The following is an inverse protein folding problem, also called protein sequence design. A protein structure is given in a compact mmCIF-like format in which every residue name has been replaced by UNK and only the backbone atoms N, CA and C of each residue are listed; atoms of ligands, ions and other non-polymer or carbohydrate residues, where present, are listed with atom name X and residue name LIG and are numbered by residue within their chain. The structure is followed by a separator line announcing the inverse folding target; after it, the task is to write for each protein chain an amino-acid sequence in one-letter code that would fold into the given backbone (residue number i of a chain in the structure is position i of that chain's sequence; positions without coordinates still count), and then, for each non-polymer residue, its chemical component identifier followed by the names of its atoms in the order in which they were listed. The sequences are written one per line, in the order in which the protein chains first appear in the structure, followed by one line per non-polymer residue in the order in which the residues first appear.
data_IF_070375500668
#
_entry.id   IF_070375500668
#
_cell.length_a   1.000
_cell.length_b   1.000
_cell.length_c   1.000
_cell.angle_alpha   90.00
_cell.angle_beta   90.00
_cell.angle_gamma   90.00
#
_symmetry.space_group_name_H-M   'P 1'
#
loop_
_entity.id
_entity.type
_entity.pdbx_description
1 polymer ?
#
# COMPACT_ATOMS: atom_id res chain seq x y z
N UNK A 1 16.36 17.12 -14.15
CA UNK A 1 15.24 16.82 -13.53
C UNK A 1 15.77 15.43 -12.61
N UNK A 2 16.20 14.81 -12.08
CA UNK A 2 16.01 13.23 -11.75
C UNK A 2 14.88 13.32 -10.73
N UNK A 3 13.95 12.47 -10.78
CA UNK A 3 13.06 12.64 -9.79
C UNK A 3 13.33 11.69 -9.05
N UNK A 4 13.92 11.87 -7.63
CA UNK A 4 14.14 10.95 -7.18
C UNK A 4 12.80 10.05 -6.16
N UNK A 5 12.25 9.55 -6.64
CA UNK A 5 11.12 8.73 -6.43
C UNK A 5 10.97 8.22 -4.97
N UNK A 6 10.64 8.69 -4.14
CA UNK A 6 11.01 7.97 -2.66
C UNK A 6 10.29 6.66 -2.51
N UNK A 7 11.37 5.51 -2.26
CA UNK A 7 10.40 4.24 -2.32
C UNK A 7 10.33 3.41 -1.08
N UNK A 8 9.62 3.67 -0.31
CA UNK A 8 9.87 2.38 1.14
C UNK A 8 9.56 1.01 1.02
N UNK A 9 10.17 0.54 0.89
CA UNK A 9 10.18 -1.35 1.04
C UNK A 9 9.84 -1.51 2.33
N UNK A 10 9.39 -2.70 2.59
CA UNK A 10 8.67 -3.02 3.85
C UNK A 10 8.34 -4.57 3.69
N UNK A 11 9.40 -5.25 3.97
CA UNK A 11 8.67 -6.44 4.30
C UNK A 11 8.65 -7.32 5.52
N UNK A 12 7.68 -7.79 5.46
CA UNK A 12 7.06 -8.46 6.66
C UNK A 12 6.49 -10.07 6.09
N UNK A 13 6.54 -10.87 7.32
CA UNK A 13 6.12 -12.52 7.07
C UNK A 13 4.80 -12.85 6.58
N UNK A 14 3.83 -11.83 6.68
CA UNK A 14 2.47 -11.92 6.38
C UNK A 14 1.79 -10.29 6.64
N UNK A 15 1.26 -9.85 5.16
CA UNK A 15 0.44 -9.40 4.79
C UNK A 15 -0.66 -9.12 6.19
N UNK A 16 -0.93 -8.45 6.65
CA UNK A 16 -1.78 -8.87 8.00
C UNK A 16 -2.58 -6.93 8.63
N UNK A 17 -3.57 -7.01 8.99
CA UNK A 17 -4.41 -5.67 9.43
C UNK A 17 -3.23 -5.42 10.77
N UNK A 18 -2.80 -6.35 11.27
CA UNK A 18 -1.77 -5.75 12.51
C UNK A 18 -0.47 -5.49 11.86
N UNK A 19 0.02 -5.67 10.62
CA UNK A 19 1.03 -5.13 10.11
C UNK A 19 0.99 -3.90 9.21
N UNK A 20 -0.39 -3.67 8.81
CA UNK A 20 -0.54 -2.69 7.93
C UNK A 20 -0.77 -1.25 8.86
N UNK A 21 -1.65 -1.38 9.90
CA UNK A 21 -1.90 -0.70 11.16
C UNK A 21 -0.64 -0.09 11.85
N UNK A 22 0.73 -1.13 11.87
CA UNK A 22 1.86 -0.29 12.85
C UNK A 22 2.38 0.49 11.48
N UNK A 23 2.43 -0.04 10.43
CA UNK A 23 2.57 1.35 9.11
C UNK A 23 1.98 2.27 9.01
N UNK A 24 0.19 2.53 9.16
CA UNK A 24 -0.19 3.32 9.27
C UNK A 24 0.24 4.40 10.73
N UNK A 25 0.77 3.99 11.64
CA UNK A 25 1.23 4.98 13.14
C UNK A 25 2.31 5.46 12.43
N UNK A 26 3.22 4.41 11.76
CA UNK A 26 4.98 5.22 11.30
C UNK A 26 5.11 5.62 10.18
N UNK A 27 3.68 6.09 9.86
CA UNK A 27 3.86 7.17 8.17
C UNK A 27 2.79 8.29 8.51
N UNK A 28 1.96 8.05 9.06
CA UNK A 28 0.78 9.42 9.23
C UNK A 28 0.51 9.70 10.49
N UNK A 29 1.50 8.75 11.60
CA UNK A 29 1.53 8.89 13.23
C UNK A 29 -0.45 8.25 13.77
N UNK A 30 -0.64 9.44 15.26
CA UNK A 30 -2.04 8.80 15.90
C UNK A 30 -2.72 9.41 15.75
N UNK A 31 -3.98 9.62 15.82
CA UNK A 31 -4.70 10.46 15.90
C UNK A 31 -4.75 11.71 16.54
N UNK A 32 -5.32 12.40 16.45
CA UNK A 32 -5.06 14.66 16.78
C UNK A 32 -3.63 14.41 16.14
N UNK A 33 -2.41 14.52 15.72
CA UNK A 33 -1.52 14.49 14.89
C UNK A 33 -2.17 16.25 14.13
N UNK A 34 -1.75 17.14 13.98
CA UNK A 34 -1.95 18.07 12.97
C UNK A 34 -1.20 17.37 11.82
N UNK A 35 -2.10 17.12 10.91
CA UNK A 35 -1.88 16.50 9.25
C UNK A 35 -2.15 17.27 8.15
N UNK A 36 -1.10 17.00 7.43
CA UNK A 36 -1.61 17.57 6.05
C UNK A 36 -2.08 16.71 5.20
N UNK A 37 -2.67 17.60 4.01
CA UNK A 37 -3.77 16.60 3.30
C UNK A 37 -3.34 15.10 2.60
N UNK A 38 -1.56 15.27 2.33
CA UNK A 38 -1.09 14.12 1.97
C UNK A 38 -1.26 12.74 3.05
N UNK A 39 -0.85 13.30 4.21
CA UNK A 39 -1.00 12.54 5.64
C UNK A 39 -2.31 12.10 5.81
N UNK A 40 -3.56 12.82 5.45
CA UNK A 40 -4.85 12.38 5.52
C UNK A 40 -4.87 11.30 3.91
N UNK A 41 -4.73 11.72 3.23
CA UNK A 41 -4.87 10.81 1.88
C UNK A 41 -4.08 9.35 2.15
N UNK A 42 -2.63 9.47 2.91
CA UNK A 42 -2.50 7.96 3.28
C UNK A 42 -2.80 7.26 3.98
N UNK A 43 -4.01 7.94 4.86
CA UNK A 43 -4.50 7.49 6.01
C UNK A 43 -5.80 6.59 5.35
N UNK A 44 -6.26 7.18 4.37
CA UNK A 44 -7.13 6.55 4.02
C UNK A 44 -7.05 5.59 2.69
N UNK A 45 -5.86 5.49 2.31
CA UNK A 45 -4.82 4.60 1.22
C UNK A 45 -5.25 2.88 2.38
N UNK A 46 -4.29 3.20 3.42
CA UNK A 46 -3.74 2.22 4.47
C UNK A 46 -5.00 1.60 4.93
N UNK A 47 -5.80 2.23 4.89
CA UNK A 47 -7.05 2.05 5.58
C UNK A 47 -8.28 0.86 4.80
N UNK A 48 -7.78 1.74 3.66
CA UNK A 48 -8.65 0.96 2.37
C UNK A 48 -7.85 -0.33 2.07
N UNK A 49 -6.47 -0.40 2.24
CA UNK A 49 -6.10 -1.79 2.13
C UNK A 49 -6.28 -2.69 3.41
N UNK A 50 -6.50 -2.36 4.90
CA UNK A 50 -6.78 -2.90 5.63
C UNK A 50 -8.31 -3.72 5.17
N UNK A 51 -9.25 -2.96 4.55
CA UNK A 51 -10.55 -3.50 4.28
C UNK A 51 -10.51 -4.23 2.95
N UNK A 52 -9.98 -3.92 2.13
CA UNK A 52 -9.20 -4.65 0.72
C UNK A 52 -9.19 -6.20 1.55
N UNK A 53 -7.54 -6.32 2.28
CA UNK A 53 -7.16 -7.38 2.89
C UNK A 53 -8.39 -8.10 3.59
N UNK A 54 -9.09 -7.72 4.00
CA UNK A 54 -10.59 -8.52 4.90
C UNK A 54 -11.24 -8.95 4.02
N UNK A 55 -11.45 -8.80 3.21
CA UNK A 55 -12.15 -9.51 2.20
C UNK A 55 -11.52 -10.78 0.90
N UNK A 56 -10.67 -10.97 0.99
CA UNK A 56 -9.93 -12.01 0.93
C UNK A 56 -9.44 -13.23 1.41
N UNK A 57 -9.02 -13.76 0.89
CA UNK A 57 -8.41 -15.27 1.51
C UNK A 57 -6.91 -14.90 2.47
N UNK A 58 -7.02 -15.23 3.21
CA UNK A 58 -5.75 -15.13 4.37
C UNK A 58 -4.70 -15.48 3.72
N UNK A 59 -4.61 -17.15 2.84
CA UNK A 59 -3.22 -17.78 2.60
C UNK A 59 -2.40 -16.95 1.14
N UNK A 60 -3.43 -15.76 0.43
CA UNK A 60 -2.66 -14.84 0.07
C UNK A 60 -1.96 -14.36 0.36
N UNK A 61 -1.67 -13.38 1.42
CA UNK A 61 -0.87 -12.57 2.21
C UNK A 61 0.31 -13.39 2.66
N UNK A 62 0.77 -14.34 2.43
CA UNK A 62 2.20 -15.07 2.49
C UNK A 62 2.83 -15.15 1.63
N UNK A 63 2.26 -14.31 0.03
CA UNK A 63 3.24 -14.32 -0.65
C UNK A 63 2.69 -13.34 -1.67
N UNK A 64 2.34 -12.29 -1.56
CA UNK A 64 1.69 -11.06 -1.86
C UNK A 64 2.57 -9.91 -1.35
N UNK A 65 2.28 -8.67 -2.52
CA UNK A 65 2.55 -7.49 -2.23
C UNK A 65 1.92 -6.32 -2.73
N UNK A 66 2.16 -5.59 -1.89
CA UNK A 66 1.05 -4.08 -1.52
C UNK A 66 1.91 -3.01 -2.14
N UNK A 67 1.18 -2.64 -3.32
CA UNK A 67 2.27 -1.32 -3.51
C UNK A 67 1.13 -0.35 -3.27
N UNK A 68 1.48 0.99 -2.91
CA UNK A 68 0.44 2.46 -2.18
C UNK A 68 1.63 3.43 -2.78
N UNK A 69 0.74 3.88 -3.74
CA UNK A 69 1.33 5.28 -4.24
C UNK A 69 0.66 6.57 -4.20
N UNK A 70 0.87 7.09 -3.60
CA UNK A 70 0.49 8.69 -3.01
C UNK A 70 0.25 9.73 -4.42
N UNK A 71 -0.49 10.78 -4.71
CA UNK A 71 -0.44 11.86 -6.23
C UNK A 71 1.25 12.25 -6.37
N UNK A 72 2.19 12.36 -5.54
CA UNK A 72 3.19 12.84 -5.83
C UNK A 72 4.57 11.35 -6.40
N UNK A 73 3.87 10.29 -6.71
CA UNK A 73 4.51 9.37 -7.20
C UNK A 73 5.37 8.90 -5.37
N UNK A 74 5.26 9.08 -4.54
CA UNK A 74 5.84 8.79 -3.44
C UNK A 74 5.27 7.31 -3.12
N UNK A 75 6.01 6.24 -2.95
CA UNK A 75 5.45 4.89 -2.89
C UNK A 75 6.00 3.93 -1.66
N UNK A 76 5.11 3.04 -1.44
CA UNK A 76 5.26 2.13 -0.20
C UNK A 76 5.23 1.17 -0.70
N UNK A 77 5.81 0.03 -0.44
CA UNK A 77 5.73 -1.14 -1.23
C UNK A 77 5.79 -2.39 -0.13
N UNK A 78 4.89 -3.28 0.27
CA UNK A 78 4.91 -3.85 1.58
C UNK A 78 4.86 -5.36 0.56
N UNK A 79 5.82 -6.03 0.98
CA UNK A 79 6.19 -7.15 0.64
C UNK A 79 6.40 -8.36 1.14
N UNK A 80 5.93 -9.46 0.98
CA UNK A 80 6.00 -11.02 1.70
C UNK A 80 5.97 -12.04 0.68
N UNK A 81 6.93 -12.98 1.47
CA UNK A 81 7.22 -13.87 0.46
C UNK A 81 8.01 -13.23 -0.58
N UNK A 82 7.36 -13.88 -2.03
CA UNK A 82 8.00 -13.73 -3.21
C UNK A 82 7.24 -12.80 -3.98
N UNK A 83 5.96 -12.21 -3.43
CA UNK A 83 5.24 -11.43 -3.90
C UNK A 83 4.55 -12.08 -5.33
N UNK A 84 3.79 -13.18 -5.52
CA UNK A 84 3.27 -14.18 -6.28
C UNK A 84 2.00 -12.66 -6.64
N UNK A 85 1.22 -12.86 -5.87
CA UNK A 85 -0.36 -11.77 -5.90
C UNK A 85 0.50 -10.37 -5.45
N UNK A 86 0.28 -9.67 -6.69
CA UNK A 86 0.73 -8.35 -6.40
C UNK A 86 -0.52 -6.89 -6.56
N UNK A 87 -0.83 -6.44 -5.65
CA UNK A 87 -1.89 -5.46 -5.23
C UNK A 87 -1.31 -3.83 -5.47
N UNK A 88 -1.86 -2.72 -6.21
CA UNK A 88 -1.37 -1.83 -6.08
C UNK A 88 -2.77 -0.93 -5.61
N UNK A 89 -2.72 -0.20 -4.59
CA UNK A 89 -3.47 1.10 -3.96
C UNK A 89 -3.00 2.58 -4.86
N UNK A 90 -3.77 3.00 -5.41
CA UNK A 90 -3.55 4.32 -6.09
C UNK A 90 -4.50 5.39 -5.20
N UNK A 91 -4.69 6.89 -5.58
CA UNK A 91 -5.72 7.75 -5.32
C UNK A 91 -5.99 7.96 -6.81
N UNK A 92 -7.23 8.10 -7.01
CA UNK A 92 -7.98 8.62 -8.07
C UNK A 92 -7.96 10.04 -7.90
N UNK A 93 -8.67 10.44 -9.32
CA UNK A 93 -8.73 11.98 -9.48
C UNK A 93 -9.56 12.35 -8.39
N UNK A 94 -10.88 11.84 -7.76
CA UNK A 94 -11.45 11.94 -7.32
C UNK A 94 -11.19 12.23 -5.23
N UNK A 95 -9.95 11.99 -5.09
CA UNK A 95 -8.98 11.65 -3.97
C UNK A 95 -9.45 10.27 -3.11
N UNK A 96 -10.12 9.40 -4.29
CA UNK A 96 -10.43 7.95 -3.53
C UNK A 96 -9.61 7.06 -3.49
N UNK A 97 -8.96 6.22 -2.84
CA UNK A 97 -8.52 5.07 -3.21
C UNK A 97 -9.08 4.00 -3.70
N UNK A 98 -7.74 3.60 -4.65
CA UNK A 98 -8.72 2.85 -6.15
C UNK A 98 -7.34 1.41 -5.41
N UNK A 99 -7.79 0.32 -5.45
CA UNK A 99 -7.04 -1.06 -4.97
C UNK A 99 -7.14 -1.83 -6.51
N UNK A 100 -6.27 -2.21 -7.15
CA UNK A 100 -6.40 -3.05 -8.26
C UNK A 100 -5.55 -4.49 -7.88
N UNK A 101 -6.14 -5.49 -8.89
CA UNK A 101 -5.17 -6.65 -8.36
C UNK A 101 -4.46 -6.63 -9.47
N UNK A 102 -2.98 -6.71 -9.94
CA UNK A 102 -2.08 -6.36 -10.68
C UNK A 102 -0.69 -7.56 -11.13
N UNK A 103 -1.63 -8.81 -10.11
CA UNK A 103 -0.77 -10.04 -10.33
C UNK A 103 -0.91 -10.71 -11.95
N UNK A 104 -1.42 -10.31 -12.70
CA UNK A 104 -1.29 -11.01 -14.02
C UNK A 104 -0.35 -9.54 -15.26
N UNK A 105 -0.14 -8.58 -14.38
CA UNK A 105 0.78 -7.81 -14.88
C UNK A 105 2.05 -7.69 -15.19
N UNK A 106 2.36 -8.44 -14.22
CA UNK A 106 4.07 -9.06 -13.62
C UNK A 106 4.59 -9.64 -15.23
N UNK A 107 3.49 -10.06 -16.26
CA UNK A 107 3.96 -10.88 -17.50
C UNK A 107 3.94 -9.73 -18.76
N UNK A 108 4.82 -9.19 -19.34
CA UNK A 108 5.03 -8.07 -20.05
C UNK A 108 5.81 -7.24 -19.10
N UNK A 109 6.85 -7.13 -19.36
CA UNK A 109 7.98 -6.89 -20.05
C UNK A 109 9.41 -7.58 -19.96
N UNK A 110 9.51 -8.55 -21.15
CA UNK A 110 10.54 -9.11 -21.30
C UNK A 110 11.35 -8.35 -22.54
#
# INVERSE_FOLDING_TARGET
YMFQTFFKEIHVAEINKRELGKIQIKLVGNEGVDTDQTTENRRKMIQSCIDFLRQRPQNIWKNAEFSIYDTGFNGIIIRSGKGKHAFLCIMDEKEQPVISDVSQKKCIIM
#
